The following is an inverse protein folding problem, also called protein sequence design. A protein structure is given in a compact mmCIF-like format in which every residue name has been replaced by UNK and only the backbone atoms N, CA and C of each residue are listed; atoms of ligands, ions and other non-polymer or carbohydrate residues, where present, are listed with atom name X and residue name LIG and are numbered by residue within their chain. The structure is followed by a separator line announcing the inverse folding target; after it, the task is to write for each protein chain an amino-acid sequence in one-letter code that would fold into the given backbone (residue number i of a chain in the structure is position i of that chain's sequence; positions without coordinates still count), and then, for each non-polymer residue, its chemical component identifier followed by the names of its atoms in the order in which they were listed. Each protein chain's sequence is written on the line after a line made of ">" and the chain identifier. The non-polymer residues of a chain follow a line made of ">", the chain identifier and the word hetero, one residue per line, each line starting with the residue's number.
data_IF_422654235726
#
_entry.id   IF_422654235726
#
_cell.length_a   1.000
_cell.length_b   1.000
_cell.length_c   1.000
_cell.angle_alpha   90.00
_cell.angle_beta   90.00
_cell.angle_gamma   90.00
#
_symmetry.space_group_name_H-M   'P 1'
#
loop_
_entity.id
_entity.type
_entity.pdbx_description
1 polymer ?
#
# COMPACT_ATOMS: atom_id res chain seq x y z
N UNK A 1 20.35 -1.18 6.24
CA UNK A 1 19.87 -0.63 5.92
C UNK A 1 19.32 -0.58 4.06
N UNK A 2 20.52 -0.89 3.29
CA UNK A 2 20.05 -0.81 2.36
C UNK A 2 18.61 -2.04 1.63
N UNK A 3 18.69 -3.32 2.45
CA UNK A 3 17.66 -4.47 2.85
C UNK A 3 16.35 -4.18 3.00
N UNK A 4 16.03 -3.06 3.78
CA UNK A 4 15.27 -2.18 4.78
C UNK A 4 14.31 -1.61 3.32
N UNK A 5 14.84 -0.79 2.67
CA UNK A 5 13.86 0.01 1.34
C UNK A 5 13.98 -0.60 0.34
N UNK A 6 14.56 -2.28 -0.17
CA UNK A 6 14.29 -3.29 -1.05
C UNK A 6 12.55 -3.89 -0.49
N UNK A 7 12.91 -4.37 0.96
CA UNK A 7 11.40 -4.77 1.25
C UNK A 7 10.35 -3.72 1.47
N UNK A 8 10.69 -2.51 1.35
CA UNK A 8 9.47 -1.14 1.79
C UNK A 8 8.69 -1.70 0.20
N UNK A 9 9.79 -1.58 -0.38
CA UNK A 9 9.30 -0.77 -2.27
C UNK A 9 8.51 -2.35 -2.45
N UNK A 10 9.02 -3.55 -1.89
CA UNK A 10 8.01 -4.76 -2.48
C UNK A 10 6.86 -4.18 -1.43
N UNK A 11 6.47 -4.21 -0.56
CA UNK A 11 5.57 -4.35 0.30
C UNK A 11 4.42 -3.27 -0.50
N UNK A 12 4.93 -2.16 -0.70
CA UNK A 12 3.78 -1.06 -1.36
C UNK A 12 3.86 -1.68 -2.61
N UNK A 13 4.60 -2.22 -3.16
CA UNK A 13 3.78 -2.95 -4.73
C UNK A 13 2.64 -3.78 -4.50
N UNK A 14 2.72 -4.92 -4.02
CA UNK A 14 2.21 -5.61 -3.11
C UNK A 14 0.47 -4.85 -2.54
N UNK A 15 0.86 -3.98 -1.86
CA UNK A 15 -0.47 -3.81 -1.19
C UNK A 15 -1.47 -2.69 -2.50
N UNK A 16 -0.17 -2.12 -3.64
CA UNK A 16 -1.60 -1.67 -4.75
C UNK A 16 -2.14 -2.64 -5.57
N UNK A 17 -1.55 -3.58 -6.12
CA UNK A 17 -1.53 -4.60 -6.71
C UNK A 17 -3.11 -5.21 -5.67
N UNK A 18 -3.02 -5.43 -4.21
CA UNK A 18 -4.21 -5.77 -4.10
C UNK A 18 -5.16 -5.00 -3.85
N UNK A 19 -5.30 -3.61 -3.89
CA UNK A 19 -6.21 -2.56 -4.08
C UNK A 19 -6.82 -2.65 -5.52
N UNK A 20 -5.76 -2.75 -6.28
CA UNK A 20 -6.07 -3.17 -7.54
C UNK A 20 -7.01 -4.11 -8.05
N UNK A 21 -7.02 -5.07 -7.11
CA UNK A 21 -7.69 -6.73 -7.31
C UNK A 21 -8.69 -6.44 -6.76
N UNK A 22 -9.24 -5.65 -5.39
CA UNK A 22 -10.14 -5.47 -4.89
C UNK A 22 -10.91 -4.02 -4.62
N UNK A 23 -11.03 -3.48 -5.70
CA UNK A 23 -11.67 -2.31 -5.63
C UNK A 23 -12.48 -1.86 -4.44
N UNK A 24 -13.34 -2.67 -3.94
CA UNK A 24 -14.40 -2.59 -2.61
C UNK A 24 -13.79 -2.35 -1.40
N UNK A 25 -12.40 -2.78 -1.52
CA UNK A 25 -12.09 -3.34 -0.09
C UNK A 25 -11.48 -1.51 0.26
N UNK A 26 -12.09 -1.33 1.78
CA UNK A 26 -11.40 0.40 1.94
C UNK A 26 -10.16 0.32 2.49
N UNK A 27 -9.46 1.24 2.16
CA UNK A 27 -8.22 2.06 2.68
C UNK A 27 -7.94 1.18 4.24
N UNK A 28 -9.08 1.04 4.93
CA UNK A 28 -9.21 0.52 6.83
C UNK A 28 -8.55 -0.87 6.35
N UNK A 29 -9.29 -1.99 6.11
CA UNK A 29 -9.35 -3.17 5.66
C UNK A 29 -7.80 -3.55 5.08
N UNK A 30 -7.29 -2.69 4.01
CA UNK A 30 -6.32 -3.05 3.76
C UNK A 30 -4.98 -2.64 4.31
N UNK A 31 -5.14 -1.69 4.98
CA UNK A 31 -4.40 -1.57 6.33
C UNK A 31 -3.95 -2.59 7.17
N UNK A 32 -5.52 -2.99 7.85
CA UNK A 32 -4.85 -4.18 8.56
C UNK A 32 -4.29 -5.54 8.12
N UNK A 33 -4.48 -5.75 7.04
CA UNK A 33 -3.89 -6.68 5.91
C UNK A 33 -2.50 -6.55 6.05
N UNK A 34 -1.97 -5.33 5.79
CA UNK A 34 -0.70 -4.93 5.31
C UNK A 34 0.39 -4.42 7.19
N UNK A 35 -0.65 -4.53 8.32
CA UNK A 35 -0.10 -3.61 9.23
C UNK A 35 0.36 -2.20 8.63
N UNK A 36 0.00 -1.50 8.23
CA UNK A 36 -0.24 -0.23 7.79
C UNK A 36 -1.52 0.58 8.06
N UNK A 37 -0.89 1.62 8.59
CA UNK A 37 -2.13 2.48 8.65
C UNK A 37 -3.32 2.86 7.55
N UNK A 38 -4.91 3.04 7.82
CA UNK A 38 -5.27 3.37 6.78
C UNK A 38 -4.46 4.80 5.97
N UNK A 39 -4.23 5.99 6.32
CA UNK A 39 -3.99 6.86 5.79
C UNK A 39 -2.62 6.83 4.99
N UNK A 40 -1.63 5.96 5.93
CA UNK A 40 -0.66 4.95 5.32
C UNK A 40 -0.76 4.47 3.66
N UNK A 41 -1.96 3.49 3.97
CA UNK A 41 -2.16 2.42 2.53
C UNK A 41 -3.03 3.14 1.74
N UNK A 42 -3.36 4.79 2.13
CA UNK A 42 -4.04 5.53 1.16
C UNK A 42 -2.91 6.61 0.28
N UNK A 43 -2.44 6.69 1.32
CA UNK A 43 -0.80 7.51 0.46
C UNK A 43 -0.31 6.22 -0.46
N UNK A 44 0.19 4.90 0.06
CA UNK A 44 0.96 4.07 -0.71
C UNK A 44 -0.09 3.80 -2.31
N UNK A 45 -1.33 3.70 -1.88
CA UNK A 45 -1.58 3.19 -3.60
C UNK A 45 -1.83 4.94 -4.06
N UNK A 46 -1.71 5.97 -3.43
CA UNK A 46 -1.85 7.27 -4.55
C UNK A 46 -1.13 7.81 -4.61
N UNK A 47 0.29 7.46 -4.08
CA UNK A 47 1.27 8.32 -4.18
C UNK A 47 1.84 8.06 -5.89
N UNK A 48 1.74 7.93 -6.31
CA UNK A 48 2.22 7.54 -7.95
C UNK A 48 0.91 8.77 -8.97
N UNK A 49 -0.14 8.89 -8.60
CA UNK A 49 -0.83 9.82 -9.30
C UNK A 49 0.25 11.35 -8.98
N UNK A 50 0.83 11.29 -9.97
CA UNK A 50 1.19 12.70 -9.97
C UNK A 50 0.27 13.15 -11.38
N UNK A 51 -0.52 14.34 -11.00
CA UNK A 51 -1.30 15.42 -12.03
C UNK A 51 -0.38 15.58 -13.38
#
# INVERSE_FOLDING_TARGET
>A
ARYDSLRKLERNKVLREFKANHPDLSYKEIGAVFGVSEARAWVIVNKNKKR
#
